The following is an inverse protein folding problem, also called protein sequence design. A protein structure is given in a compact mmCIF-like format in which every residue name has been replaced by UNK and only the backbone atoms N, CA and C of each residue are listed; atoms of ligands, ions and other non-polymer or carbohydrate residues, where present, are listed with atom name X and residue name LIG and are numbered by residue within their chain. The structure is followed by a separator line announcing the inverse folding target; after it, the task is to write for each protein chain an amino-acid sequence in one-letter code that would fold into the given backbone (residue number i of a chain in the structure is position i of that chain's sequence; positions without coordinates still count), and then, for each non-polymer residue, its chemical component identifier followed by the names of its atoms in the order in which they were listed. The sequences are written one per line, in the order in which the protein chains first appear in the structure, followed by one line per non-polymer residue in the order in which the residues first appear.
data_IF_556022000000
#
_entry.id   IF_556022000000
#
_cell.length_a   1.000
_cell.length_b   1.000
_cell.length_c   1.000
_cell.angle_alpha   90.00
_cell.angle_beta   90.00
_cell.angle_gamma   90.00
#
_symmetry.space_group_name_H-M   'P 1'
#
loop_
_entity.id
_entity.type
_entity.pdbx_description
1 polymer ?
#
# COMPACT_ATOMS: atom_id res chain seq x y z
N UNK A 1 -35.46 -25.33 11.54
CA UNK A 1 -34.98 -24.28 11.13
C UNK A 1 -33.71 -23.49 11.36
N UNK A 2 -32.67 -22.83 10.90
CA UNK A 2 -31.65 -22.62 11.11
C UNK A 2 -32.25 -20.74 11.53
N UNK A 3 -32.57 -20.93 13.01
CA UNK A 3 -32.64 -19.32 13.45
C UNK A 3 -31.60 -18.48 13.04
N UNK A 4 -31.85 -17.44 12.21
CA UNK A 4 -31.26 -16.65 12.27
C UNK A 4 -30.25 -15.43 12.95
N UNK A 5 -29.53 -16.00 13.96
CA UNK A 5 -29.04 -15.17 14.93
C UNK A 5 -27.77 -13.89 14.14
N UNK A 6 -28.22 -12.67 14.37
CA UNK A 6 -27.67 -11.41 13.78
C UNK A 6 -26.59 -11.17 14.86
N UNK A 7 -25.60 -10.95 14.20
CA UNK A 7 -24.34 -10.15 14.93
C UNK A 7 -24.40 -8.92 14.62
N UNK A 8 -24.43 -8.16 15.55
CA UNK A 8 -24.01 -6.55 15.29
C UNK A 8 -23.03 -6.13 15.80
N UNK A 9 -22.52 -4.99 14.65
CA UNK A 9 -21.01 -4.09 14.85
C UNK A 9 -21.38 -2.80 14.95
N UNK A 10 -20.50 -2.21 15.63
CA UNK A 10 -20.36 -0.94 16.13
C UNK A 10 -19.13 -0.22 15.87
N UNK A 11 -19.88 0.44 14.69
CA UNK A 11 -18.69 0.78 13.78
C UNK A 11 -18.30 2.37 14.12
N UNK A 12 -17.26 2.86 14.12
CA UNK A 12 -16.80 3.72 14.32
C UNK A 12 -16.08 4.53 12.63
N UNK A 13 -16.36 5.66 12.15
CA UNK A 13 -15.81 5.57 11.23
C UNK A 13 -15.80 7.41 10.83
N UNK A 14 -14.61 7.90 10.07
CA UNK A 14 -14.63 9.45 10.08
C UNK A 14 -15.89 9.79 9.38
N UNK A 15 -16.19 11.34 8.87
CA UNK A 15 -17.65 11.33 7.99
C UNK A 15 -17.40 11.75 6.87
N UNK A 16 -16.13 11.81 6.20
CA UNK A 16 -15.95 11.47 4.83
C UNK A 16 -15.61 10.07 4.04
N UNK A 17 -16.41 9.47 4.79
CA UNK A 17 -16.73 7.85 4.05
C UNK A 17 -17.70 7.48 2.88
N UNK A 18 -17.53 7.51 2.02
CA UNK A 18 -18.63 6.81 1.56
C UNK A 18 -19.03 4.92 1.04
N UNK A 19 -20.01 5.01 1.68
CA UNK A 19 -20.71 3.55 2.13
C UNK A 19 -21.57 3.27 1.06
N UNK A 20 -21.22 1.61 0.58
CA UNK A 20 -21.81 1.16 -0.56
C UNK A 20 -22.68 -0.09 0.00
N UNK A 21 -23.69 -0.59 -0.12
CA UNK A 21 -24.29 -1.82 0.45
C UNK A 21 -25.06 -1.55 1.60
N UNK A 22 -24.77 -2.42 2.73
CA UNK A 22 -25.28 -1.75 3.84
C UNK A 22 -25.05 -1.02 4.78
N UNK A 23 -26.17 0.29 5.01
CA UNK A 23 -25.28 1.27 5.56
C UNK A 23 -25.47 1.24 6.96
N UNK A 24 -24.95 1.23 7.57
CA UNK A 24 -24.88 1.32 9.23
C UNK A 24 -26.14 2.75 9.57
N UNK A 25 -26.70 2.14 10.30
CA UNK A 25 -27.24 3.90 11.00
C UNK A 25 -27.00 4.07 12.41
N UNK A 26 -26.45 5.22 12.03
CA UNK A 26 -25.64 5.45 13.52
C UNK A 26 -24.62 5.09 13.82
N UNK A 27 -24.18 4.32 13.38
CA UNK A 27 -23.00 3.82 13.57
C UNK A 27 -23.10 1.86 14.06
N UNK A 28 -24.16 1.51 13.96
CA UNK A 28 -24.68 0.43 13.87
C UNK A 28 -24.91 -0.49 12.82
N UNK A 29 -24.49 -1.88 12.91
CA UNK A 29 -24.90 -2.62 11.36
C UNK A 29 -25.01 -4.28 11.89
N UNK A 30 -26.22 -4.62 11.36
CA UNK A 30 -26.81 -5.81 11.45
C UNK A 30 -26.54 -6.56 10.51
N UNK A 31 -26.26 -7.93 10.73
CA UNK A 31 -25.42 -8.43 10.04
C UNK A 31 -26.09 -10.00 10.50
N UNK A 32 -26.63 -11.21 9.04
CA UNK A 32 -27.31 -12.02 8.99
C UNK A 32 -26.27 -13.14 9.26
N UNK A 33 -25.86 -13.89 10.24
CA UNK A 33 -24.70 -15.38 10.78
C UNK A 33 -25.17 -16.28 9.91
N UNK A 34 -24.49 -16.22 8.42
CA UNK A 34 -24.68 -17.04 7.92
C UNK A 34 -23.42 -18.07 7.47
N UNK A 35 -23.54 -19.34 7.26
CA UNK A 35 -22.44 -20.31 7.04
C UNK A 35 -21.52 -20.19 6.08
N UNK A 36 -20.29 -19.86 6.10
CA UNK A 36 -19.27 -19.54 5.24
C UNK A 36 -18.87 -17.79 5.26
N UNK A 37 -18.24 -17.30 4.47
CA UNK A 37 -18.08 -15.81 4.17
C UNK A 37 -19.09 -15.27 3.79
N UNK A 38 -19.00 -13.88 4.28
CA UNK A 38 -20.11 -12.80 3.83
C UNK A 38 -19.84 -11.61 3.62
N UNK A 39 -19.70 -10.79 2.72
CA UNK A 39 -19.33 -9.44 2.42
C UNK A 39 -20.15 -8.83 3.08
N UNK A 40 -19.61 -8.02 3.91
CA UNK A 40 -20.56 -7.13 5.16
C UNK A 40 -20.67 -5.63 4.52
N UNK A 41 -20.15 -5.03 4.13
CA UNK A 41 -19.52 -3.43 4.00
C UNK A 41 -18.56 -3.46 3.14
N UNK A 42 -18.79 -2.47 2.48
CA UNK A 42 -17.74 -2.42 1.08
C UNK A 42 -18.02 -0.04 1.07
N UNK A 43 -16.87 0.12 1.66
CA UNK A 43 -16.26 1.45 1.65
C UNK A 43 -15.48 2.63 0.82
N UNK A 44 -15.55 3.41 0.60
CA UNK A 44 -14.44 4.45 0.00
C UNK A 44 -14.35 5.78 0.59
N UNK A 45 -12.67 6.05 1.03
CA UNK A 45 -12.55 7.92 1.38
C UNK A 45 -13.03 8.52 0.41
N UNK A 46 -13.43 9.63 0.32
CA UNK A 46 -13.71 10.57 -0.52
C UNK A 46 -12.12 11.52 -0.37
N UNK A 47 -11.82 11.97 0.85
CA UNK A 47 -10.45 12.65 0.90
C UNK A 47 -9.24 12.15 1.02
N UNK A 48 -8.11 12.67 0.58
CA UNK A 48 -6.85 12.40 0.95
C UNK A 48 -6.51 11.44 2.02
N UNK A 49 -6.04 10.25 1.96
CA UNK A 49 -5.37 9.30 2.81
C UNK A 49 -4.08 9.79 3.43
N UNK A 50 -3.49 9.67 4.63
CA UNK A 50 -2.62 10.10 5.12
C UNK A 50 -1.42 8.11 4.56
N UNK A 51 -1.24 8.69 4.04
CA UNK A 51 0.05 7.63 3.10
C UNK A 51 0.81 6.50 4.66
N UNK A 52 0.40 5.20 4.34
CA UNK A 52 1.31 4.42 5.38
C UNK A 52 2.57 4.25 5.74
N UNK A 53 3.41 5.00 4.18
CA UNK A 53 4.72 5.17 4.44
C UNK A 53 4.77 7.09 3.94
N UNK A 54 5.46 7.17 4.29
CA UNK A 54 6.29 9.07 3.74
C UNK A 54 7.43 8.60 3.32
N UNK A 55 7.17 8.91 1.63
CA UNK A 55 7.95 8.50 0.59
C UNK A 55 8.71 9.89 -0.32
N UNK A 56 9.89 10.41 0.32
CA UNK A 56 10.67 11.66 -0.52
C UNK A 56 11.57 10.62 -1.20
N UNK A 57 11.60 11.60 -2.28
CA UNK A 57 12.91 11.11 -3.58
C UNK A 57 13.73 12.46 -3.91
N UNK A 58 14.99 12.47 -3.89
CA UNK A 58 15.79 13.44 -4.61
C UNK A 58 16.60 12.61 -5.87
N UNK A 59 16.57 13.43 -6.80
CA UNK A 59 17.21 12.62 -8.06
C UNK A 59 18.17 13.73 -8.24
N UNK A 60 19.09 12.58 -8.19
CA UNK A 60 20.66 13.53 -8.94
C UNK A 60 21.28 12.69 -10.16
N UNK A 61 21.68 13.87 -11.08
CA UNK A 61 21.55 13.52 -12.47
C UNK A 61 23.59 13.25 -12.77
N UNK A 62 24.37 12.14 -12.96
CA UNK A 62 25.25 12.74 -13.73
C UNK A 62 25.49 12.53 -15.36
N UNK A 63 26.66 12.12 -15.18
CA UNK A 63 26.73 12.35 -16.90
C UNK A 63 26.86 11.12 -17.51
N UNK A 64 26.55 10.00 -16.99
CA UNK A 64 26.51 8.48 -17.28
C UNK A 64 25.39 7.97 -16.47
N UNK A 65 24.64 8.20 -15.75
CA UNK A 65 23.67 7.98 -14.43
C UNK A 65 22.36 8.69 -13.62
N UNK A 66 21.74 8.02 -13.08
CA UNK A 66 20.81 8.85 -12.47
C UNK A 66 21.14 7.98 -11.02
N UNK A 67 21.00 8.64 -10.19
CA UNK A 67 20.93 8.42 -8.70
C UNK A 67 19.17 8.59 -7.63
N UNK A 68 18.47 7.77 -7.05
CA UNK A 68 17.63 8.20 -6.25
C UNK A 68 17.89 7.99 -5.02
N UNK A 69 17.88 9.13 -4.47
CA UNK A 69 18.43 9.54 -2.75
C UNK A 69 16.75 9.25 -2.24
N UNK A 70 16.58 7.84 -1.70
CA UNK A 70 14.94 8.17 -0.77
C UNK A 70 15.05 7.61 0.18
N UNK A 71 14.14 8.34 1.28
CA UNK A 71 13.90 8.31 2.76
C UNK A 71 12.30 8.12 2.72
N UNK A 72 12.14 7.32 3.41
CA UNK A 72 10.98 6.67 3.42
C UNK A 72 10.86 6.44 5.23
N UNK A 73 9.78 7.15 5.79
CA UNK A 73 9.41 7.14 7.23
C UNK A 73 8.28 6.19 7.21
N UNK A 74 8.50 5.48 7.75
CA UNK A 74 7.04 4.39 8.44
C UNK A 74 6.42 4.72 9.19
N UNK A 75 4.62 5.24 8.89
CA UNK A 75 3.93 5.20 10.15
C UNK A 75 3.06 4.47 10.22
N UNK A 76 3.65 2.75 9.32
CA UNK A 76 2.59 1.57 9.53
C UNK A 76 3.85 0.79 9.75
N UNK A 77 3.47 -0.52 11.07
CA UNK A 77 4.51 -1.45 10.34
C UNK A 77 3.79 -2.10 9.17
N UNK A 78 5.29 -2.83 8.15
CA UNK A 78 5.13 -3.45 7.06
C UNK A 78 6.47 -3.37 5.83
N UNK A 79 6.02 -3.33 4.60
CA UNK A 79 7.00 -3.42 3.83
C UNK A 79 6.67 -2.48 3.19
N UNK A 80 7.61 -1.73 2.06
CA UNK A 80 7.52 -0.77 1.33
C UNK A 80 8.30 -1.20 0.19
N UNK A 81 8.15 -0.94 -1.44
CA UNK A 81 8.36 -1.25 -2.52
C UNK A 81 8.97 0.10 -3.35
N UNK A 82 9.51 0.79 -3.59
CA UNK A 82 10.07 1.31 -5.17
C UNK A 82 10.26 0.86 -6.23
N UNK A 83 8.95 1.07 -7.29
CA UNK A 83 9.35 0.22 -8.51
C UNK A 83 9.40 1.29 -9.92
N UNK A 84 10.55 0.95 -9.80
CA UNK A 84 10.46 1.53 -11.26
C UNK A 84 10.95 1.30 -12.40
N UNK A 85 10.67 1.43 -13.62
CA UNK A 85 10.22 1.27 -15.17
C UNK A 85 11.49 1.08 -15.45
N UNK A 86 12.24 -0.23 -15.90
CA UNK A 86 13.84 0.60 -16.20
C UNK A 86 13.83 0.09 -18.09
N UNK A 87 14.06 1.89 -17.76
CA UNK A 87 14.21 2.26 -19.70
C UNK A 87 15.43 0.92 -20.20
N UNK A 88 15.44 1.13 -21.41
CA UNK A 88 16.33 -0.28 -22.22
C UNK A 88 17.86 0.01 -22.37
N UNK A 89 18.11 1.73 -21.97
CA UNK A 89 19.65 1.76 -21.95
C UNK A 89 20.15 1.77 -20.75
N UNK A 90 19.67 1.45 -19.89
CA UNK A 90 20.09 1.44 -18.52
C UNK A 90 21.51 -0.05 -18.72
N UNK A 91 22.36 -0.39 -18.28
CA UNK A 91 23.51 -1.09 -18.54
C UNK A 91 23.22 -1.66 -17.29
N UNK A 92 23.36 -1.16 -15.82
CA UNK A 92 23.28 -1.75 -14.85
C UNK A 92 22.47 -1.07 -13.60
N UNK A 93 21.80 -1.64 -12.79
CA UNK A 93 21.20 -0.95 -11.64
C UNK A 93 22.05 -1.62 -10.17
N UNK A 94 22.02 -0.20 -9.01
CA UNK A 94 23.15 -1.07 -7.65
C UNK A 94 22.22 0.41 -6.85
N UNK A 95 22.37 -0.92 -5.39
CA UNK A 95 22.10 0.00 -4.11
C UNK A 95 23.39 0.24 -3.70
N UNK A 96 23.31 1.64 -3.25
CA UNK A 96 24.91 2.58 -2.89
C UNK A 96 24.44 2.55 -1.50
N UNK A 97 23.32 2.85 -1.37
CA UNK A 97 23.33 3.10 0.58
C UNK A 97 21.85 2.82 0.61
N UNK A 98 21.94 1.60 1.89
CA UNK A 98 20.77 1.65 3.16
C UNK A 98 20.68 0.13 2.40
N UNK A 99 19.48 -1.12 3.60
CA UNK A 99 19.50 -2.37 3.84
C UNK A 99 18.31 -2.18 2.54
N UNK A 100 18.41 -2.51 1.84
CA UNK A 100 17.11 -3.30 0.47
C UNK A 100 17.27 -4.41 -0.60
N UNK A 101 16.87 -4.95 -1.82
CA UNK A 101 16.64 -5.81 -2.38
C UNK A 101 16.36 -5.02 -3.30
N UNK A 102 16.89 -5.99 -4.67
CA UNK A 102 16.82 -5.57 -5.82
C UNK A 102 15.63 -6.97 -6.43
N UNK A 103 14.45 -7.03 -6.62
CA UNK A 103 13.89 -7.91 -7.63
C UNK A 103 13.77 -7.24 -9.18
N UNK A 104 14.55 -7.97 -10.10
CA UNK A 104 13.93 -7.66 -11.84
C UNK A 104 13.71 -8.62 -11.75
N UNK A 105 12.10 -8.16 -12.48
CA UNK A 105 11.27 -8.93 -13.08
C UNK A 105 12.15 -9.09 -14.93
N UNK A 106 12.28 -10.41 -15.15
CA UNK A 106 12.67 -10.79 -15.87
C UNK A 106 11.70 -11.35 -16.91
N UNK A 107 10.69 -10.78 -17.22
CA UNK A 107 9.51 -11.40 -18.07
C UNK A 107 8.74 -9.93 -18.79
N UNK A 108 9.48 -10.35 -20.26
CA UNK A 108 9.35 -9.69 -21.14
C UNK A 108 9.03 -8.11 -21.20
N UNK A 109 10.07 -7.36 -21.79
CA UNK A 109 10.14 -5.93 -22.70
C UNK A 109 9.60 -4.83 -22.03
N UNK A 110 9.06 -4.90 -20.06
CA UNK A 110 9.13 -3.87 -19.69
C UNK A 110 9.72 -4.30 -18.00
N UNK A 111 11.13 -4.28 -18.42
CA UNK A 111 12.11 -4.50 -17.25
C UNK A 111 11.13 -3.77 -16.07
N UNK A 112 10.52 -4.24 -15.03
CA UNK A 112 10.67 -3.41 -13.59
C UNK A 112 11.35 -3.81 -12.44
N UNK A 113 12.30 -2.65 -11.90
CA UNK A 113 13.51 -2.59 -10.54
C UNK A 113 12.61 -2.27 -9.65
N UNK A 114 12.39 -3.31 -8.63
CA UNK A 114 11.39 -3.72 -7.44
C UNK A 114 12.63 -3.45 -6.30
N UNK A 115 12.44 -2.18 -5.78
CA UNK A 115 13.50 -2.26 -4.67
C UNK A 115 12.61 -1.74 -3.00
N UNK A 116 12.86 -2.81 -2.72
CA UNK A 116 12.66 -3.23 -0.99
C UNK A 116 13.44 -1.99 0.19
N UNK A 117 13.05 -1.17 0.36
CA UNK A 117 13.89 -0.22 1.36
C UNK A 117 12.88 0.74 2.37
N UNK A 118 13.54 0.79 3.58
CA UNK A 118 12.70 1.14 4.66
C UNK A 118 13.78 2.73 5.52
N UNK A 119 13.48 4.00 5.48
CA UNK A 119 14.81 4.32 5.91
C UNK A 119 15.16 5.46 5.18
N UNK A 120 17.03 5.61 5.12
CA UNK A 120 17.50 5.86 3.98
C UNK A 120 17.99 4.92 3.18
N UNK A 121 18.42 5.37 1.52
CA UNK A 121 19.03 4.57 1.23
C UNK A 121 18.93 5.28 -0.51
N UNK A 122 19.94 4.28 -1.25
CA UNK A 122 20.46 4.88 -2.46
C UNK A 122 20.57 4.25 -3.64
N UNK A 123 20.11 4.36 -4.62
CA UNK A 123 19.70 3.08 -6.01
C UNK A 123 20.37 4.31 -7.28
N UNK A 124 21.30 3.48 -8.26
CA UNK A 124 21.66 3.97 -9.06
C UNK A 124 21.74 3.05 -10.27
N UNK A 125 21.12 4.20 -11.17
CA UNK A 125 21.02 3.86 -12.76
C UNK A 125 21.97 4.39 -13.58
N UNK A 126 23.13 2.98 -14.42
CA UNK A 126 24.28 3.27 -14.93
C UNK A 126 23.28 3.42 -16.34
N UNK A 127 23.96 4.33 -17.02
CA UNK A 127 24.12 4.01 -18.59
C UNK A 127 24.66 3.54 -19.35
N UNK A 128 24.38 3.14 -20.82
CA UNK A 128 25.20 2.19 -21.84
C UNK A 128 25.59 3.75 -22.08
N UNK A 129 27.16 3.56 -22.59
CA UNK A 129 28.10 4.29 -23.40
C UNK A 129 27.31 5.41 -24.48
N UNK A 130 27.66 6.60 -24.47
CA UNK A 130 27.10 7.00 -25.06
C UNK A 130 25.46 7.78 -25.21
N UNK A 131 25.15 6.96 -24.25
CA UNK A 131 23.60 7.53 -24.02
C UNK A 131 23.49 8.43 -22.91
N UNK A 132 22.85 9.91 -22.75
CA UNK A 132 22.61 10.97 -21.96
C UNK A 132 21.78 10.84 -21.41
N UNK A 133 21.97 10.42 -19.69
CA UNK A 133 20.96 10.13 -19.00
C UNK A 133 19.58 11.42 -18.77
N UNK A 134 18.17 11.39 -18.90
CA UNK A 134 17.43 12.09 -18.82
C UNK A 134 16.41 11.63 -17.90
N UNK A 135 16.35 12.36 -17.10
CA UNK A 135 14.62 12.42 -15.53
C UNK A 135 13.71 12.32 -16.32
N UNK A 136 13.44 12.51 -17.48
CA UNK A 136 11.94 11.75 -18.29
C UNK A 136 12.06 10.68 -18.36
N UNK A 137 13.31 9.59 -18.52
CA UNK A 137 13.16 8.45 -18.37
C UNK A 137 12.60 7.61 -17.36
N UNK A 138 12.81 8.37 -16.18
CA UNK A 138 11.72 7.71 -14.81
C UNK A 138 10.26 8.88 -15.04
N UNK A 139 9.74 9.08 -15.57
CA UNK A 139 8.20 10.15 -15.53
C UNK A 139 7.61 9.75 -13.93
N UNK A 140 7.83 8.38 -13.33
CA UNK A 140 6.99 8.34 -12.38
C UNK A 140 7.47 7.00 -11.33
N UNK A 141 7.52 6.91 -9.98
CA UNK A 141 8.08 6.06 -9.42
C UNK A 141 6.74 5.75 -8.62
N UNK A 142 6.45 3.95 -8.76
CA UNK A 142 4.94 3.55 -8.01
C UNK A 142 5.73 3.08 -6.54
N UNK A 143 5.37 3.60 -5.84
CA UNK A 143 5.37 2.96 -4.63
C UNK A 143 4.23 1.84 -4.25
N UNK A 144 4.77 0.72 -4.02
CA UNK A 144 3.72 -0.75 -3.47
C UNK A 144 3.96 -0.98 -2.09
N UNK A 145 3.15 -1.16 -1.61
CA UNK A 145 3.48 -1.31 -0.03
C UNK A 145 2.61 -2.35 0.95
N UNK A 146 3.05 -3.12 1.45
CA UNK A 146 2.27 -3.97 3.07
C UNK A 146 2.09 -3.57 4.17
N UNK A 147 0.91 -3.12 4.70
CA UNK A 147 0.66 -2.74 5.86
C UNK A 147 -0.10 -3.74 6.56
N UNK A 148 0.53 -3.95 7.74
CA UNK A 148 0.39 -5.27 8.70
C UNK A 148 -1.05 -4.83 9.99
N UNK A 149 -1.77 -5.49 10.41
CA UNK A 149 -2.85 -4.76 11.25
C UNK A 149 -2.97 -3.72 11.23
N UNK A 150 -3.23 -3.20 10.20
CA UNK A 150 -3.40 -1.55 10.59
C UNK A 150 -4.75 -0.97 9.60
N UNK A 151 -5.74 -0.60 9.86
CA UNK A 151 -6.81 0.43 9.18
C UNK A 151 -6.43 1.72 9.17
N UNK A 152 -5.88 1.83 7.66
CA UNK A 152 -5.50 3.43 7.57
C UNK A 152 -6.37 4.76 7.32
N UNK A 153 -7.78 4.14 6.93
CA UNK A 153 -8.97 4.75 6.59
C UNK A 153 -9.44 5.36 8.35
N UNK A 154 -8.84 5.22 9.15
CA UNK A 154 -9.72 5.15 10.78
C UNK A 154 -11.08 4.54 10.65
N UNK A 155 -11.58 3.37 10.18
CA UNK A 155 -12.90 3.10 10.39
C UNK A 155 -12.19 2.15 11.73
N UNK A 156 -13.19 2.08 12.30
CA UNK A 156 -12.85 1.01 13.56
C UNK A 156 -14.36 -0.16 14.12
N UNK A 157 -14.23 -1.05 14.64
CA UNK A 157 -15.03 -1.94 14.76
C UNK A 157 -15.12 -1.73 16.45
N UNK A 158 -15.82 -1.09 17.23
CA UNK A 158 -15.39 -0.76 18.47
C UNK A 158 -16.36 -1.77 19.13
N UNK A 159 -17.39 -2.11 19.16
CA UNK A 159 -17.85 -3.65 19.85
C UNK A 159 -18.63 -4.12 18.74
N UNK A 160 -18.72 -5.60 19.10
CA UNK A 160 -19.60 -6.63 18.28
C UNK A 160 -20.53 -7.61 19.34
N UNK A 161 -21.53 -7.72 19.34
CA UNK A 161 -22.68 -8.23 19.92
C UNK A 161 -23.44 -9.49 19.20
N UNK A 162 -23.46 -10.53 19.84
CA UNK A 162 -24.08 -11.16 19.40
C UNK A 162 -25.40 -12.23 20.57
N UNK A 163 -26.34 -12.21 20.12
CA UNK A 163 -27.55 -12.34 21.59
C UNK A 163 -27.62 -13.95 22.14
N UNK A 164 -26.08 -14.68 21.57
CA UNK A 164 -26.17 -15.82 22.06
C UNK A 164 -24.36 -16.00 22.83
N UNK A 165 -24.36 -15.81 23.91
CA UNK A 165 -23.02 -16.06 24.71
C UNK A 165 -21.90 -16.85 24.74
N UNK A 166 -22.60 -18.19 23.92
CA UNK A 166 -22.26 -19.56 23.92
C UNK A 166 -21.25 -19.28 22.38
N UNK A 167 -21.14 -18.39 21.69
CA UNK A 167 -20.57 -18.25 20.20
C UNK A 167 -19.53 -17.07 20.61
N UNK A 168 -17.85 -17.87 20.47
CA UNK A 168 -16.98 -16.31 20.47
C UNK A 168 -16.84 -16.24 19.11
N UNK A 169 -16.74 -14.58 19.31
CA UNK A 169 -16.46 -13.75 18.43
C UNK A 169 -14.81 -13.39 18.34
N UNK A 170 -14.19 -13.69 17.04
CA UNK A 170 -13.06 -12.97 17.07
C UNK A 170 -12.57 -11.87 15.69
N UNK A 171 -12.15 -10.84 16.23
CA UNK A 171 -12.05 -9.84 14.97
C UNK A 171 -10.61 -10.26 14.55
N UNK A 172 -10.18 -10.47 13.37
CA UNK A 172 -8.88 -9.98 12.52
C UNK A 172 -8.72 -9.02 11.68
N UNK A 173 -7.38 -8.11 12.08
CA UNK A 173 -7.29 -7.26 11.27
C UNK A 173 -6.33 -7.83 10.10
N UNK A 174 -6.47 -7.71 8.64
CA UNK A 174 -5.57 -8.63 7.92
C UNK A 174 -4.98 -7.37 7.45
N UNK A 175 -3.29 -7.86 7.16
CA UNK A 175 -3.08 -7.25 6.04
C UNK A 175 -3.06 -6.85 5.08
N UNK A 176 -2.75 -5.14 4.50
CA UNK A 176 -3.57 -4.79 3.55
C UNK A 176 -2.60 -4.05 2.38
N UNK A 177 -2.52 -4.81 1.35
CA UNK A 177 -1.43 -4.25 0.04
C UNK A 177 -2.19 -3.23 -1.04
N UNK A 178 -1.48 -2.50 -0.95
CA UNK A 178 -1.67 -1.15 -2.26
C UNK A 178 -0.63 -0.21 -2.40
N UNK A 179 -0.72 0.26 -3.69
CA UNK A 179 0.07 1.30 -4.08
C UNK A 179 -0.28 2.82 -4.67
N UNK A 180 0.21 3.44 -5.19
CA UNK A 180 0.00 5.19 -4.97
C UNK A 180 1.87 5.62 -6.07
N UNK A 181 1.56 6.42 -7.02
CA UNK A 181 2.07 6.82 -7.70
C UNK A 181 3.07 7.88 -7.90
N UNK A 182 4.24 8.47 -7.58
CA UNK A 182 5.27 9.58 -7.32
C UNK A 182 5.44 9.95 -8.75
N UNK A 183 5.07 11.72 -9.29
CA UNK A 183 5.60 11.88 -10.44
C UNK A 183 6.62 12.56 -10.25
N UNK A 184 7.77 12.28 -11.10
CA UNK A 184 8.79 12.74 -11.26
C UNK A 184 8.95 13.72 -12.10
N UNK A 185 9.08 15.16 -11.50
CA UNK A 185 9.20 16.84 -11.90
C UNK A 185 10.67 17.20 -12.28
#
# INVERSE_FOLDING_TARGET
MFENIPLTLYLKYPDNIEIKGNKPINGILNIPLKFGSIRVLTYKLKNNIIAPFDVKIKIEKGDTYIKFNSIIKQRVIGKCWLIFNKPKYIENVKIIEGEGQIEDDNIQNNKKIKWNIIGNGIIKFNYKEGIQPLISDFPFVCVEFEAEKTIISGINIIKMKIDRNDIPIYLKQATKQGSWTIKIL
#
